data_IF_244702790074
#
_entry.id   IF_244702790074
#
_cell.length_a   1.000
_cell.length_b   1.000
_cell.length_c   1.000
_cell.angle_alpha   90.00
_cell.angle_beta   90.00
_cell.angle_gamma   90.00
#
_symmetry.space_group_name_H-M   'P 1'
#
loop_
_entity.id
_entity.type
_entity.pdbx_description
1 polymer ?
#
# COMPACT_ATOMS: atom_id res chain seq x y z
N UNK A 1 6.17 -0.86 20.58
CA UNK A 1 5.47 -1.68 19.78
C UNK A 1 5.54 -1.49 18.17
N UNK A 2 6.41 -0.50 17.38
CA UNK A 2 6.22 -0.41 16.14
C UNK A 2 7.82 -1.10 15.66
N UNK A 3 8.66 -1.67 16.46
CA UNK A 3 10.20 -2.68 16.48
C UNK A 3 9.17 -4.23 16.01
N UNK A 4 7.53 -4.42 16.69
CA UNK A 4 6.96 -5.51 16.30
C UNK A 4 6.27 -5.80 15.76
N UNK A 5 6.31 -4.78 14.59
CA UNK A 5 5.40 -4.98 13.43
C UNK A 5 6.54 -5.56 12.30
N UNK A 6 7.91 -4.69 12.19
CA UNK A 6 8.74 -4.77 11.48
C UNK A 6 9.65 -6.59 12.16
N UNK A 7 9.51 -6.70 12.97
CA UNK A 7 10.21 -8.17 13.39
C UNK A 7 8.97 -8.99 13.38
N UNK A 8 7.73 -8.85 13.29
CA UNK A 8 6.97 -9.78 12.47
C UNK A 8 6.88 -10.36 10.84
N UNK A 9 7.38 -8.81 10.65
CA UNK A 9 7.87 -9.11 8.65
C UNK A 9 8.69 -9.82 8.67
N UNK A 10 9.91 -9.14 9.55
CA UNK A 10 10.89 -10.23 8.94
C UNK A 10 10.60 -11.50 8.89
N UNK A 11 10.15 -12.08 9.98
CA UNK A 11 10.27 -13.15 9.92
C UNK A 11 9.64 -13.94 9.01
N UNK A 12 9.25 -13.21 8.21
CA UNK A 12 8.99 -14.26 6.64
C UNK A 12 9.57 -13.71 5.61
N UNK A 13 10.91 -13.45 5.85
CA UNK A 13 12.62 -12.90 5.31
C UNK A 13 12.55 -13.88 3.88
N UNK A 14 12.54 -15.38 4.26
CA UNK A 14 13.18 -16.62 3.31
C UNK A 14 12.24 -17.01 2.58
N UNK A 15 10.23 -16.25 2.66
CA UNK A 15 9.44 -16.81 1.53
C UNK A 15 9.35 -15.61 0.71
N UNK A 16 10.09 -14.06 1.37
CA UNK A 16 10.08 -13.07 0.26
C UNK A 16 11.65 -13.58 -0.58
N UNK A 17 12.41 -14.12 -0.23
CA UNK A 17 13.97 -14.27 -0.74
C UNK A 17 13.90 -15.82 -1.82
N UNK A 18 13.18 -16.57 -1.32
CA UNK A 18 12.37 -17.89 -2.28
C UNK A 18 11.49 -17.00 -3.67
N UNK A 19 10.40 -16.15 -3.34
CA UNK A 19 9.61 -15.20 -4.23
C UNK A 19 11.16 -14.01 -4.60
N UNK A 20 12.38 -14.37 -5.10
CA UNK A 20 13.27 -12.55 -5.55
C UNK A 20 12.25 -11.65 -5.10
N UNK A 21 11.36 -11.55 -4.39
CA UNK A 21 11.14 -10.02 -3.33
C UNK A 21 11.45 -9.49 -2.38
N UNK A 22 11.98 -8.02 -2.47
CA UNK A 22 12.12 -7.21 -1.11
C UNK A 22 10.81 -7.53 -0.21
N UNK A 23 11.59 -7.42 1.14
CA UNK A 23 10.96 -7.30 2.45
C UNK A 23 10.01 -5.57 2.23
N UNK A 24 8.87 -5.39 2.88
CA UNK A 24 8.31 -4.35 2.50
C UNK A 24 8.48 -2.89 2.89
N UNK A 25 9.35 -3.28 4.18
CA UNK A 25 10.34 -2.31 5.03
C UNK A 25 11.43 -1.73 3.90
N UNK A 26 12.26 -3.00 3.17
CA UNK A 26 13.09 -2.38 1.97
C UNK A 26 12.34 -1.71 0.92
N UNK A 27 11.08 -2.13 0.48
CA UNK A 27 10.43 -1.46 -0.95
C UNK A 27 10.38 -0.16 -0.23
N UNK A 28 9.69 0.06 0.94
CA UNK A 28 9.86 1.65 1.78
C UNK A 28 10.50 2.62 0.94
N UNK A 29 12.26 1.94 1.62
CA UNK A 29 13.44 2.50 1.72
C UNK A 29 13.63 2.97 0.57
N UNK A 30 13.57 1.82 -0.24
CA UNK A 30 14.14 1.88 -2.00
C UNK A 30 13.32 2.99 -2.84
N UNK A 31 12.49 3.22 -2.19
CA UNK A 31 10.82 4.13 -2.92
C UNK A 31 11.14 5.63 -2.46
N UNK A 32 11.62 5.69 -1.06
CA UNK A 32 12.02 7.09 -0.37
C UNK A 32 13.27 8.04 -0.94
N UNK A 33 12.74 9.08 -1.66
CA UNK A 33 14.36 9.56 -1.69
C UNK A 33 15.28 9.89 -0.26
N UNK A 34 16.48 10.19 -0.75
CA UNK A 34 17.69 9.95 0.53
C UNK A 34 17.65 11.03 0.85
N UNK A 35 17.56 11.14 2.14
CA UNK A 35 17.73 12.04 3.42
C UNK A 35 16.95 13.24 3.51
N UNK A 36 15.77 12.48 2.58
CA UNK A 36 14.37 13.47 2.89
C UNK A 36 13.43 12.86 4.28
N UNK A 37 12.78 13.36 4.56
CA UNK A 37 11.72 13.03 5.62
C UNK A 37 10.60 12.35 5.50
N UNK A 38 10.62 11.20 6.40
CA UNK A 38 8.94 10.50 6.14
C UNK A 38 7.94 10.30 7.20
N UNK A 39 7.19 11.04 7.15
CA UNK A 39 6.23 10.91 8.02
C UNK A 39 5.54 9.89 8.10
N UNK A 40 5.77 8.78 9.43
CA UNK A 40 4.68 7.90 9.35
C UNK A 40 3.93 7.97 10.05
N UNK A 41 2.46 7.16 9.47
CA UNK A 41 1.18 7.08 9.97
C UNK A 41 0.72 5.98 10.45
N UNK A 42 -0.56 6.14 11.08
CA UNK A 42 -1.52 5.08 11.75
C UNK A 42 -0.41 3.65 12.41
N UNK A 43 0.73 4.24 12.75
CA UNK A 43 1.49 2.86 13.40
C UNK A 43 1.14 1.95 14.55
N UNK A 44 -0.18 2.69 15.14
CA UNK A 44 -0.80 2.01 16.19
C UNK A 44 -1.82 1.22 15.94
N UNK A 45 -2.69 1.18 14.22
CA UNK A 45 -3.81 1.16 13.78
C UNK A 45 -3.70 -0.85 14.50
N UNK A 46 -5.15 -1.10 14.52
CA UNK A 46 -4.92 -2.57 15.13
C UNK A 46 -4.34 -3.07 16.22
N UNK A 47 -3.68 -2.36 16.99
CA UNK A 47 -3.27 -2.33 18.19
C UNK A 47 -4.24 -2.67 19.32
N UNK A 48 -4.50 -4.15 19.78
CA UNK A 48 -5.18 -4.87 20.64
C UNK A 48 -6.92 -5.24 19.97
N UNK A 49 -6.33 -4.65 18.72
CA UNK A 49 -7.88 -5.28 18.25
C UNK A 49 -7.77 -6.51 17.39
N UNK A 50 -6.68 -6.89 16.52
CA UNK A 50 -6.45 -7.95 16.09
C UNK A 50 -6.25 -8.91 17.16
N UNK A 51 -6.01 -8.40 18.31
CA UNK A 51 -5.24 -9.78 19.54
C UNK A 51 -5.69 -9.17 20.87
N UNK A 52 -7.02 -9.26 22.07
CA UNK A 52 -7.03 -8.98 22.93
C UNK A 52 -5.90 -8.82 23.89
N UNK A 53 -5.36 -9.85 23.89
CA UNK A 53 -3.24 -10.22 23.97
C UNK A 53 -2.86 -8.69 23.64
N UNK A 54 -2.12 -7.68 24.39
CA UNK A 54 -1.79 -6.50 24.17
C UNK A 54 -0.01 -7.05 23.65
N UNK A 55 0.46 -8.40 24.15
CA UNK A 55 1.52 -8.90 24.00
C UNK A 55 1.98 -9.42 22.78
N UNK A 56 0.88 -9.75 22.62
CA UNK A 56 0.58 -10.64 21.00
C UNK A 56 0.64 -10.29 20.19
N UNK A 57 -0.61 -8.71 20.23
CA UNK A 57 -0.90 -7.89 19.48
C UNK A 57 0.17 -7.36 18.63
N UNK A 58 -0.23 -7.39 17.02
CA UNK A 58 0.77 -6.36 15.98
C UNK A 58 0.26 -5.00 15.29
N UNK A 59 0.73 -4.25 15.93
CA UNK A 59 0.47 -2.78 15.51
C UNK A 59 0.64 -2.57 13.85
N UNK A 60 -0.48 -1.33 13.20
CA UNK A 60 0.39 -1.11 11.80
C UNK A 60 -0.61 -1.49 10.97
N UNK A 61 -1.66 -2.57 11.37
CA UNK A 61 -2.87 -3.12 10.05
C UNK A 61 -2.18 -3.61 9.07
N UNK A 62 -1.00 -3.90 8.78
CA UNK A 62 -0.79 -4.97 8.15
C UNK A 62 0.34 -4.13 7.15
N UNK A 63 0.15 -2.79 7.42
CA UNK A 63 0.41 -1.36 6.26
C UNK A 63 1.81 -0.74 6.68
N UNK A 64 2.43 -0.32 5.89
CA UNK A 64 3.79 0.46 6.20
C UNK A 64 3.15 2.33 5.56
N UNK A 65 2.23 3.05 6.06
CA UNK A 65 1.69 4.15 5.33
C UNK A 65 2.72 5.97 5.81
N UNK A 66 2.61 6.37 5.33
CA UNK A 66 3.17 7.84 5.60
C UNK A 66 3.54 8.65 4.49
N UNK A 67 3.71 10.17 4.80
CA UNK A 67 3.66 10.90 3.90
C UNK A 67 5.74 11.10 3.52
N UNK A 68 5.77 11.11 2.42
CA UNK A 68 7.14 10.87 1.87
C UNK A 68 7.69 11.99 0.98
N UNK A 69 8.95 11.49 0.36
CA UNK A 69 9.39 12.07 -0.88
C UNK A 69 9.61 11.13 -1.80
N UNK A 70 9.03 10.78 -3.41
CA UNK A 70 9.48 10.09 -4.47
C UNK A 70 9.63 10.97 -5.51
N UNK A 71 10.66 10.60 -6.10
CA UNK A 71 10.97 11.81 -7.13
C UNK A 71 11.13 13.25 -7.23
N UNK A 72 11.60 14.09 -5.78
CA UNK A 72 11.33 14.96 -5.69
C UNK A 72 10.14 15.43 -5.23
N UNK A 73 8.86 14.84 -5.38
CA UNK A 73 7.55 14.87 -4.99
C UNK A 73 7.34 14.58 -3.56
N UNK A 74 6.67 15.27 -3.25
CA UNK A 74 5.92 14.76 -1.82
C UNK A 74 4.51 13.99 -2.44
N UNK A 75 4.81 12.97 -1.81
CA UNK A 75 3.16 12.32 -1.65
C UNK A 75 3.06 11.36 -0.85
N UNK A 76 1.72 10.42 -0.28
CA UNK A 76 1.42 9.31 0.22
C UNK A 76 1.83 8.06 -0.28
N UNK A 77 2.36 7.61 0.84
CA UNK A 77 3.04 6.37 0.32
C UNK A 77 2.01 5.07 1.24
N UNK A 78 2.18 4.00 0.76
CA UNK A 78 1.12 2.76 0.98
C UNK A 78 1.88 1.70 0.77
N UNK A 79 2.57 0.82 1.73
CA UNK A 79 3.10 -0.26 1.14
C UNK A 79 2.75 -2.00 1.67
N UNK A 80 1.57 -2.51 1.68
CA UNK A 80 1.30 -3.43 2.13
C UNK A 80 2.07 -4.39 2.15
N UNK A 81 2.09 -4.70 3.83
CA UNK A 81 2.77 -5.64 4.56
C UNK A 81 2.26 -7.23 4.47
N UNK A 82 2.45 -8.08 3.55
CA UNK A 82 2.31 -9.42 3.18
C UNK A 82 3.18 -10.10 3.99
N UNK A 83 4.18 -9.95 4.79
CA UNK A 83 4.50 -10.93 6.26
C UNK A 83 3.97 -10.59 7.20
N UNK A 84 2.84 -9.87 7.65
CA UNK A 84 1.82 -10.18 8.31
C UNK A 84 0.51 -10.92 7.86
N UNK A 85 0.09 -11.79 8.24
CA UNK A 85 -0.97 -12.05 7.87
C UNK A 85 -1.45 -12.43 6.65
N UNK A 86 -0.33 -12.12 5.44
CA UNK A 86 -0.26 -12.57 4.25
C UNK A 86 -0.71 -11.20 3.52
N UNK A 87 -0.98 -10.26 3.94
CA UNK A 87 -1.01 -8.65 3.89
C UNK A 87 -2.69 -8.84 3.60
N UNK A 88 -3.81 -9.62 4.70
CA UNK A 88 -5.03 -9.44 4.57
C UNK A 88 -5.26 -8.48 5.27
N UNK A 89 -6.50 -7.82 4.64
CA UNK A 89 -7.39 -6.53 5.08
C UNK A 89 -7.98 -7.08 6.16
N UNK A 90 -8.40 -6.15 6.79
CA UNK A 90 -9.69 -5.80 8.10
C UNK A 90 -9.85 -4.71 7.48
N UNK A 91 -10.96 -4.62 8.78
CA UNK A 91 -11.59 -3.20 9.03
C UNK A 91 -10.48 -1.94 9.18
N UNK A 92 -9.79 -2.32 9.90
CA UNK A 92 -8.76 -1.30 10.18
C UNK A 92 -7.90 -1.03 9.37
N UNK A 93 -7.89 -1.71 8.41
CA UNK A 93 -6.91 -1.37 7.17
C UNK A 93 -7.71 -0.08 6.63
N UNK A 94 -9.29 -0.78 6.07
CA UNK A 94 -9.65 0.11 5.17
C UNK A 94 -10.05 1.37 6.05
N UNK A 95 -9.83 1.51 6.93
CA UNK A 95 -10.59 2.56 7.67
C UNK A 95 -8.74 3.48 8.03
N UNK A 96 -7.58 2.84 7.94
CA UNK A 96 -6.86 3.43 7.57
C UNK A 96 -6.66 3.83 6.04
N UNK A 97 -6.65 2.98 5.16
CA UNK A 97 -6.76 3.69 3.52
C UNK A 97 -7.98 4.83 3.27
N UNK A 98 -9.21 4.85 4.22
CA UNK A 98 -10.14 6.08 4.20
C UNK A 98 -9.59 7.11 4.98
N UNK A 99 -8.62 7.16 5.80
CA UNK A 99 -8.04 8.09 6.37
C UNK A 99 -6.84 8.41 5.55
N UNK A 100 -5.79 8.18 4.75
CA UNK A 100 -5.16 8.10 3.68
C UNK A 100 -5.51 8.92 2.24
N UNK A 101 -6.74 8.53 2.01
CA UNK A 101 -7.05 9.29 1.00
C UNK A 101 -7.94 10.37 1.11
N UNK A 102 -8.50 10.46 2.49
CA UNK A 102 -8.87 12.23 3.02
C UNK A 102 -7.73 13.00 3.42
N UNK A 103 -6.78 12.35 3.52
CA UNK A 103 -5.35 13.63 4.13
C UNK A 103 -4.93 13.97 2.42
N UNK A 104 -5.00 12.85 1.16
CA UNK A 104 -4.57 13.15 -0.18
C UNK A 104 -5.40 14.03 -1.12
N UNK A 105 -6.87 13.85 -0.55
CA UNK A 105 -8.08 15.07 -1.01
C UNK A 105 -7.81 16.20 -1.08
N UNK A 106 -7.56 16.64 0.94
CA UNK A 106 -7.15 17.60 1.29
C UNK A 106 -5.94 18.14 0.84
N UNK A 107 -4.71 17.74 1.59
CA UNK A 107 -3.36 18.21 1.08
C UNK A 107 -2.81 18.15 -0.34
N UNK A 108 -3.21 17.77 -1.40
CA UNK A 108 -3.26 17.42 -2.78
C UNK A 108 -2.32 16.35 -2.68
N UNK A 109 -2.00 15.16 -2.74
CA UNK A 109 -1.05 14.45 -2.56
C UNK A 109 -1.13 12.92 -3.41
N UNK A 110 -0.45 13.15 -4.20
CA UNK A 110 -0.57 12.21 -5.34
C UNK A 110 -0.50 10.76 -4.38
N UNK A 111 -0.72 9.69 -4.75
CA UNK A 111 -0.44 8.33 -4.06
C UNK A 111 0.38 7.51 -4.94
N UNK A 112 0.67 6.48 -3.93
CA UNK A 112 1.74 5.21 -4.26
C UNK A 112 1.49 4.07 -3.30
N UNK A 113 1.13 3.32 -3.88
CA UNK A 113 0.61 2.17 -3.24
C UNK A 113 1.42 0.53 -3.63
N UNK A 114 2.30 -0.04 -3.18
CA UNK A 114 3.48 -1.33 -3.19
C UNK A 114 2.21 -2.23 -2.79
N UNK A 115 1.63 -2.67 -3.92
CA UNK A 115 0.10 -3.86 -3.62
C UNK A 115 0.67 -5.19 -3.33
N UNK A 116 0.59 -5.77 -2.36
CA UNK A 116 0.57 -7.04 -2.07
C UNK A 116 -0.06 -7.40 -1.23
N UNK A 117 -1.08 -8.07 -1.29
CA UNK A 117 -2.74 -8.46 -0.42
C UNK A 117 -3.24 -9.76 -0.98
N UNK A 118 -3.58 -10.68 0.23
CA UNK A 118 -4.58 -12.10 0.36
C UNK A 118 -6.04 -10.98 0.00
N UNK A 119 -6.12 -10.22 -0.14
CA UNK A 119 -7.61 -9.95 -0.33
C UNK A 119 -8.38 -9.39 1.66
N UNK A 120 -9.49 -9.81 1.69
CA UNK A 120 -10.36 -9.80 2.99
C UNK A 120 -10.12 -11.27 3.63
N UNK A 121 -9.77 -10.66 5.29
CA UNK A 121 -9.66 -11.76 5.81
C UNK A 121 -11.12 -12.08 6.47
N UNK A 122 -11.40 -13.70 5.65
CA UNK A 122 -12.87 -14.33 5.78
C UNK A 122 -12.81 -14.54 7.41
N UNK A 123 -12.04 -14.98 7.74
CA UNK A 123 -11.67 -15.58 9.16
C UNK A 123 -12.34 -14.65 9.91
N UNK A 124 -12.51 -13.20 9.60
CA UNK A 124 -12.93 -12.01 10.68
C UNK A 124 -13.55 -11.63 9.87
N UNK A 125 -14.71 -12.08 9.08
CA UNK A 125 -15.57 -11.64 8.62
C UNK A 125 -16.70 -10.59 9.52
N UNK A 126 -16.89 -9.39 9.12
CA UNK A 126 -17.15 -8.43 8.98
C UNK A 126 -18.50 -7.81 7.93
N UNK A 127 -19.72 -7.53 8.09
CA UNK A 127 -20.78 -6.74 6.91
C UNK A 127 -20.03 -5.57 6.69
N UNK A 128 -19.48 -4.67 8.17
CA UNK A 128 -18.57 -3.45 7.50
C UNK A 128 -17.72 -2.91 7.01
N UNK A 129 -16.72 -3.81 6.59
CA UNK A 129 -15.39 -4.13 5.88
C UNK A 129 -16.13 -3.82 4.45
N UNK A 130 -17.29 -4.50 3.65
CA UNK A 130 -17.87 -4.19 2.58
C UNK A 130 -18.22 -2.60 2.47
N UNK A 131 -18.60 -1.81 2.99
CA UNK A 131 -19.23 -0.75 3.39
C UNK A 131 -18.03 -0.02 3.51
N UNK A 132 -16.72 -0.13 4.38
CA UNK A 132 -15.29 0.65 4.31
C UNK A 132 -14.78 0.46 3.23
N UNK A 133 -14.60 -0.71 2.43
CA UNK A 133 -13.83 -0.78 1.45
C UNK A 133 -14.83 -0.17 0.07
N UNK A 134 -16.13 -0.01 0.36
CA UNK A 134 -16.78 0.67 -0.55
C UNK A 134 -16.71 2.41 -0.57
N UNK A 135 -16.08 2.38 0.26
CA UNK A 135 -15.73 3.85 0.45
C UNK A 135 -14.38 4.40 -0.09
N UNK A 136 -13.28 3.24 -0.23
CA UNK A 136 -12.37 3.27 -0.36
C UNK A 136 -12.15 3.39 -1.45
N UNK A 137 -12.48 2.72 -2.53
CA UNK A 137 -13.09 2.90 -4.02
C UNK A 137 -13.72 4.00 -4.64
N UNK A 138 -14.91 4.21 -3.99
CA UNK A 138 -15.04 5.70 -4.23
C UNK A 138 -14.35 6.47 -4.36
N UNK A 139 -13.32 6.81 -3.05
CA UNK A 139 -12.16 7.71 -2.74
C UNK A 139 -11.22 7.79 -4.24
N UNK A 140 -10.95 6.51 -4.54
CA UNK A 140 -9.89 6.08 -5.74
C UNK A 140 -10.50 6.78 -6.95
N UNK A 141 -11.57 6.83 -7.02
CA UNK A 141 -12.66 7.08 -8.38
C UNK A 141 -12.49 8.97 -7.73
N UNK A 142 -12.80 9.13 -6.57
CA UNK A 142 -12.85 10.92 -6.71
C UNK A 142 -11.33 11.21 -6.94
N UNK A 143 -10.68 10.93 -6.29
CA UNK A 143 -9.01 11.17 -6.27
C UNK A 143 -8.66 11.59 -8.13
N UNK A 144 -8.49 10.79 -9.30
CA UNK A 144 -9.11 10.25 -10.22
C UNK A 144 -9.50 11.57 -10.80
N UNK A 145 -10.79 11.77 -10.45
CA UNK A 145 -11.81 13.08 -11.15
C UNK A 145 -11.32 14.70 -10.16
N UNK A 146 -10.35 14.25 -9.53
CA UNK A 146 -9.65 15.66 -8.59
C UNK A 146 -8.47 16.04 -9.77
N UNK A 147 -8.00 14.77 -10.58
CA UNK A 147 -6.62 14.94 -11.30
C UNK A 147 -5.46 14.72 -9.75
N UNK A 148 -5.63 14.12 -9.09
CA UNK A 148 -4.37 13.39 -7.77
C UNK A 148 -3.86 12.04 -8.38
N UNK A 149 -2.80 12.07 -9.27
CA UNK A 149 -2.09 10.87 -9.14
C UNK A 149 -2.50 9.67 -8.29
N UNK A 150 -2.48 8.77 -9.01
CA UNK A 150 -2.61 7.19 -8.53
C UNK A 150 -1.76 6.49 -9.13
N UNK A 151 -0.85 5.60 -8.35
CA UNK A 151 0.11 4.58 -8.71
C UNK A 151 0.11 3.64 -7.96
N UNK A 152 -0.30 1.80 -8.83
CA UNK A 152 0.05 1.27 -8.16
C UNK A 152 1.24 0.62 -8.60
N UNK A 153 2.65 -0.42 -7.48
CA UNK A 153 3.44 -0.96 -8.12
C UNK A 153 2.78 -2.49 -7.60
N UNK A 154 2.63 -3.31 -8.44
CA UNK A 154 2.12 -4.28 -8.20
C UNK A 154 3.22 -5.61 -7.71
N UNK A 155 3.69 -5.62 -6.55
CA UNK A 155 4.75 -6.68 -6.40
C UNK A 155 4.35 -8.40 -6.33
N UNK A 156 3.04 -8.55 -5.82
CA UNK A 156 2.65 -9.58 -5.32
C UNK A 156 1.27 -10.04 -5.69
N UNK A 157 0.72 -10.94 -5.28
CA UNK A 157 -0.75 -11.43 -5.26
C UNK A 157 -1.90 -10.48 -5.06
N UNK A 158 -2.99 -9.68 -5.58
CA UNK A 158 -4.00 -8.75 -5.52
C UNK A 158 -5.43 -9.33 -5.87
N UNK A 159 -5.84 -10.39 -5.07
CA UNK A 159 -7.03 -10.38 -5.28
C UNK A 159 -8.60 -10.00 -4.64
N UNK A 160 -9.41 -10.36 -5.50
CA UNK A 160 -10.91 -9.92 -5.00
C UNK A 160 -11.04 -7.99 -4.73
N UNK A 161 -10.94 -7.50 -3.69
CA UNK A 161 -11.40 -6.09 -3.68
C UNK A 161 -9.30 -5.27 -3.34
N UNK A 162 -9.03 -6.31 -3.43
CA UNK A 162 -7.31 -5.64 -4.11
C UNK A 162 -7.19 -5.52 -5.27
N UNK A 163 -7.94 -6.03 -6.13
CA UNK A 163 -7.50 -5.79 -7.73
C UNK A 163 -8.13 -5.06 -8.06
N UNK A 164 -8.87 -4.18 -7.56
CA UNK A 164 -9.44 -3.05 -7.93
C UNK A 164 -8.43 -1.77 -7.63
N UNK A 165 -7.42 -1.99 -6.42
CA UNK A 165 -6.51 -1.12 -6.33
C UNK A 165 -5.96 -0.72 -7.88
N UNK A 166 -5.01 -1.89 -8.81
CA UNK A 166 -4.46 -1.63 -9.73
C UNK A 166 -5.60 -0.63 -11.00
N UNK A 167 -6.83 -2.21 -10.93
CA UNK A 167 -7.79 -1.73 -11.48
C UNK A 167 -8.32 -0.21 -11.93
N UNK A 168 -8.17 0.58 -11.01
CA UNK A 168 -8.50 2.30 -10.55
C UNK A 168 -7.63 3.18 -10.18
N UNK A 169 -6.18 2.39 -10.42
CA UNK A 169 -5.33 3.46 -10.34
C UNK A 169 -4.88 4.31 -11.53
N UNK A 170 -4.22 5.72 -12.09
CA UNK A 170 -3.80 5.90 -13.06
C UNK A 170 -2.72 5.25 -13.64
N UNK A 171 -1.49 5.08 -12.77
CA UNK A 171 -0.44 4.40 -12.93
C UNK A 171 -0.02 2.98 -12.56
N UNK A 172 0.04 1.80 -13.60
CA UNK A 172 0.53 0.26 -12.83
C UNK A 172 1.74 -0.30 -12.99
N UNK A 173 2.47 -0.37 -12.43
CA UNK A 173 3.87 -0.99 -12.62
C UNK A 173 3.79 -2.50 -12.13
N UNK A 174 4.06 -3.05 -12.90
CA UNK A 174 3.90 -4.91 -12.46
C UNK A 174 5.18 -5.36 -12.31
N UNK A 175 5.26 -5.95 -11.40
CA UNK A 175 6.53 -7.19 -11.46
C UNK A 175 6.51 -8.40 -11.73
N UNK A 176 7.13 -8.71 -12.77
CA UNK A 176 6.99 -10.33 -13.67
C UNK A 176 7.13 -11.25 -12.47
N UNK A 177 6.26 -12.26 -13.04
CA UNK A 177 6.34 -13.65 -12.26
C UNK A 177 5.48 -13.86 -11.05
N UNK A 178 5.26 -12.36 -10.20
CA UNK A 178 5.01 -12.15 -8.64
C UNK A 178 4.53 -11.27 -8.74
N UNK A 179 3.53 -10.49 -9.31
CA UNK A 179 2.66 -9.26 -9.56
C UNK A 179 1.49 -10.43 -10.54
N UNK A 180 0.56 -9.88 -9.54
CA UNK A 180 -0.79 -10.95 -10.38
C UNK A 180 -2.37 -10.06 -9.28
N UNK A 181 -3.45 -9.40 -10.54
CA UNK A 181 -4.54 -8.87 -10.45
C UNK A 181 -6.03 -9.53 -11.02
N UNK A 182 -6.38 -10.28 -9.85
CA UNK A 182 -7.76 -10.71 -10.14
C UNK A 182 -8.38 -10.71 -9.07
N UNK A 183 -9.95 -10.94 -9.97
CA UNK A 183 -11.26 -10.83 -8.57
C UNK A 183 -10.92 -12.87 -8.29
N UNK A 184 -10.97 -13.50 -8.73
CA UNK A 184 -10.43 -14.90 -7.74
C UNK A 184 -9.42 -15.46 -8.57
N UNK A 185 -8.55 -16.03 -7.85
CA UNK A 185 -7.30 -17.02 -8.21
C UNK A 185 -7.97 -18.62 -8.51
N UNK A 186 -7.07 -19.07 -9.08
CA UNK A 186 -7.18 -20.87 -9.86
C UNK A 186 -7.85 -21.16 -8.89
N UNK A 187 -7.95 -21.96 -7.70
CA UNK A 187 -8.25 -22.58 -6.97
C UNK A 187 -9.85 -21.74 -6.77
N UNK A 188 -10.38 -20.86 -7.03
CA UNK A 188 -11.74 -20.12 -6.51
C UNK A 188 -12.39 -20.39 -7.78
N UNK A 189 -11.65 -20.44 -9.26
CA UNK A 189 -12.30 -20.73 -10.64
C UNK A 189 -12.86 -22.00 -10.41
N UNK A 190 -11.85 -22.72 -9.98
CA UNK A 190 -12.03 -24.27 -10.15
C UNK A 190 -13.04 -24.87 -9.20
N UNK A 191 -13.37 -24.15 -7.86
CA UNK A 191 -14.37 -24.47 -7.23
C UNK A 191 -15.76 -24.00 -7.54
N UNK A 192 -15.87 -23.17 -8.18
CA UNK A 192 -17.16 -21.80 -8.86
C UNK A 192 -17.66 -22.64 -10.25
N UNK A 193 -16.61 -23.00 -11.14
CA UNK A 193 -17.12 -23.17 -12.37
C UNK A 193 -16.68 -24.85 -13.09
N UNK A 194 -15.84 -25.37 -12.17
CA UNK A 194 -15.22 -26.51 -12.47
C UNK A 194 -13.65 -26.81 -13.56
N UNK A 195 -13.72 -24.94 -13.85
CA UNK A 195 -12.41 -25.42 -14.92
C UNK A 195 -11.10 -25.01 -14.23
N UNK A 196 -10.25 -25.82 -14.93
CA UNK A 196 -8.82 -25.49 -14.50
C UNK A 196 -8.03 -24.45 -14.78
N UNK A 197 -7.55 -23.15 -14.11
CA UNK A 197 -6.78 -22.27 -14.87
C UNK A 197 -5.83 -22.16 -13.80
N UNK A 198 -4.80 -21.24 -14.71
CA UNK A 198 -3.57 -20.99 -14.37
C UNK A 198 -3.33 -19.35 -13.50
N UNK A 199 -2.67 -18.70 -12.66
CA UNK A 199 -3.07 -17.74 -12.02
C UNK A 199 -2.39 -16.43 -12.56
N UNK A 200 -1.32 -16.79 -13.36
CA UNK A 200 -0.32 -16.01 -14.43
C UNK A 200 -1.25 -15.87 -15.67
N UNK A 201 -2.04 -16.89 -15.63
CA UNK A 201 -2.90 -16.41 -17.11
C UNK A 201 -4.32 -16.42 -16.67
N UNK A 202 -4.88 -15.78 -15.60
CA UNK A 202 -5.80 -15.47 -14.89
C UNK A 202 -5.77 -14.04 -15.00
N UNK A 203 -4.76 -13.35 -14.03
CA UNK A 203 -4.36 -12.19 -13.98
C UNK A 203 -2.83 -11.70 -13.69
N UNK A 204 -2.14 -12.41 -13.98
CA UNK A 204 -0.51 -12.18 -14.36
C UNK A 204 -0.01 -10.75 -14.66
N UNK A 205 0.70 -9.85 -14.39
CA UNK A 205 1.15 -8.99 -14.81
C UNK A 205 1.66 -9.21 -16.63
N UNK A 206 2.04 -9.93 -17.04
CA UNK A 206 2.35 -10.19 -18.34
C UNK A 206 1.02 -9.78 -19.28
N UNK A 207 0.01 -11.29 -18.65
CA UNK A 207 -0.95 -10.67 -19.17
C UNK A 207 -1.66 -9.45 -19.25
N UNK A 208 -1.70 -9.14 -18.33
CA UNK A 208 -2.05 -7.73 -17.95
C UNK A 208 -1.17 -6.71 -18.94
N UNK A 209 -0.14 -6.94 -18.81
CA UNK A 209 0.60 -5.61 -19.88
C UNK A 209 0.23 -6.53 -21.62
N UNK A 210 0.02 -7.06 -21.89
CA UNK A 210 0.00 -8.25 -23.10
C UNK A 210 -1.46 -7.92 -24.16
N UNK A 211 -2.40 -8.21 -22.88
CA UNK A 211 -4.09 -8.31 -23.61
C UNK A 211 -4.99 -7.38 -22.74
N UNK A 212 -4.75 -7.46 -21.31
CA UNK A 212 -6.06 -6.27 -21.21
C UNK A 212 -5.34 -5.36 -20.69
N UNK A 213 -4.15 -4.33 -20.99
CA UNK A 213 -3.93 -3.14 -20.83
C UNK A 213 -4.10 -2.34 -19.75
N UNK A 214 -4.41 -3.13 -18.50
CA UNK A 214 -4.09 -2.59 -17.05
C UNK A 214 -2.39 -2.37 -16.71
N UNK A 215 -1.63 -2.89 -16.98
CA UNK A 215 -0.20 -3.25 -16.62
C UNK A 215 0.50 -1.79 -17.46
N UNK A 216 0.99 -0.66 -17.86
CA UNK A 216 1.63 0.29 -18.13
C UNK A 216 2.73 -0.12 -18.64
N UNK A 217 3.29 -0.27 -17.38
CA UNK A 217 4.92 -0.89 -17.04
C UNK A 217 5.13 -1.98 -16.75
N UNK A 218 5.82 -2.97 -17.31
CA UNK A 218 5.75 -4.57 -17.01
C UNK A 218 7.63 -4.29 -16.64
N UNK A 219 7.92 -4.79 -15.32
CA UNK A 219 9.50 -4.55 -14.77
C UNK A 219 9.81 -5.93 -14.33
N UNK A 220 11.14 -6.48 -14.34
CA UNK A 220 11.78 -7.52 -14.13
C UNK A 220 11.75 -7.87 -12.27
N UNK A 221 11.97 -7.27 -11.74
CA UNK A 221 11.67 -7.83 -10.22
C UNK A 221 11.08 -6.57 -9.31
N UNK A 222 11.07 -6.89 -7.73
CA UNK A 222 10.68 -5.18 -6.87
C UNK A 222 11.73 -4.21 -7.13
N UNK A 223 12.79 -4.20 -7.52
CA UNK A 223 14.09 -2.86 -6.92
C UNK A 223 13.36 -2.21 -9.09
N UNK A 224 13.68 -2.80 -9.69
CA UNK A 224 13.27 -2.57 -10.71
C UNK A 224 11.37 -1.40 -10.71
N UNK A 225 10.91 -2.05 -10.13
CA UNK A 225 9.76 -1.40 -9.77
C UNK A 225 9.47 -0.50 -9.66
N UNK A 226 10.37 -0.14 -8.13
CA UNK A 226 10.32 0.86 -7.63
C UNK A 226 11.11 2.03 -8.23
N UNK A 227 11.98 1.46 -8.95
CA UNK A 227 13.10 2.69 -9.53
C UNK A 227 12.02 3.12 -11.06
N UNK A 228 11.04 2.48 -11.35
CA UNK A 228 10.43 2.94 -12.90
C UNK A 228 9.15 3.82 -11.84
N UNK A 229 8.79 3.91 -10.61
CA UNK A 229 7.72 4.39 -9.84
C UNK A 229 8.34 5.85 -9.55
N UNK A 230 9.50 5.61 -9.06
CA UNK A 230 10.10 6.98 -9.54
C UNK A 230 10.25 7.90 -9.77
N UNK A 231 10.98 7.65 -11.27
CA UNK A 231 10.78 8.03 -12.71
C UNK A 231 10.07 8.27 -13.22
N UNK A 232 8.82 7.73 -12.92
CA UNK A 232 7.27 8.47 -13.89
C UNK A 232 6.70 9.15 -12.58
N UNK A 233 6.98 9.25 -11.32
CA UNK A 233 6.99 10.32 -10.41
C UNK A 233 7.67 11.73 -10.75
N UNK A 234 8.61 12.04 -10.98
CA UNK A 234 9.73 12.64 -11.20
C UNK A 234 8.94 13.42 -12.64
N UNK A 235 8.57 12.59 -13.51
CA UNK A 235 8.00 13.13 -14.66
C UNK A 235 6.63 13.43 -14.58
N UNK A 236 5.86 13.80 -13.14
CA UNK A 236 4.52 14.20 -13.54
C UNK A 236 4.24 15.81 -13.11
N UNK A 237 5.99 16.37 -12.94
CA UNK A 237 5.84 17.61 -12.76
C UNK A 237 4.66 18.25 -12.12
N UNK A 238 4.86 17.45 -10.30
CA UNK A 238 3.64 17.58 -9.68
C UNK A 238 3.61 19.33 -9.02
N UNK A 239 4.62 19.20 -8.69
CA UNK A 239 5.29 20.27 -8.01
C UNK A 239 4.99 21.77 -8.49
N UNK A 240 5.22 21.78 -9.71
CA UNK A 240 4.52 23.12 -10.51
C UNK A 240 3.00 23.02 -10.77
N UNK A 241 2.49 21.96 -10.42
CA UNK A 241 0.74 21.79 -10.86
C UNK A 241 -0.07 22.32 -9.08
N UNK A 242 0.71 21.89 -7.97
CA UNK A 242 0.63 22.48 -6.92
C UNK A 242 0.42 23.77 -6.52
N UNK A 243 -0.45 24.70 -5.98
CA UNK A 243 0.29 25.80 -5.41
C UNK A 243 0.95 25.68 -3.89
N UNK A 244 2.44 26.19 -3.89
CA UNK A 244 2.93 26.06 -2.38
C UNK A 244 2.38 26.45 -1.26
N UNK A 245 2.51 25.37 -0.59
CA UNK A 245 1.73 25.65 1.20
C UNK A 245 2.68 27.11 1.48
N UNK A 246 2.22 27.87 2.17
CA UNK A 246 2.96 28.99 2.39
C UNK A 246 3.42 28.46 3.53
N UNK A 247 4.71 28.99 4.13
CA UNK A 247 5.76 28.73 5.05
C UNK A 247 5.51 29.25 6.09
N UNK A 248 4.33 28.77 7.10
CA UNK A 248 3.85 29.51 8.48
C UNK A 248 5.25 29.40 9.50
N UNK A 249 5.19 30.70 9.94
CA UNK A 249 6.51 30.89 11.06
C UNK A 249 6.27 29.71 12.35
N UNK A 250 6.51 29.32 12.53
CA UNK A 250 6.19 28.33 13.97
C UNK A 250 7.04 28.49 14.75
N UNK A 251 7.08 29.11 16.35
CA UNK A 251 7.56 28.81 17.60
C UNK A 251 7.27 27.21 17.91
N UNK A 252 9.45 26.87 18.03
CA UNK A 252 9.22 25.84 18.50
C UNK A 252 9.24 25.40 19.75
N UNK A 253 8.37 24.22 20.09
CA UNK A 253 7.60 23.58 21.37
C UNK A 253 8.66 23.90 22.35
N UNK A 254 7.47 24.39 23.82
CA UNK A 254 8.48 24.87 24.90
C UNK A 254 9.05 23.88 25.70
N UNK A 255 8.81 22.99 25.04
CA UNK A 255 9.26 21.71 25.97
C UNK A 255 9.95 20.67 25.45
N UNK A 256 10.89 19.53 25.28
CA UNK A 256 11.42 18.93 24.34
C UNK A 256 10.41 17.43 24.21
N UNK A 257 10.17 16.88 22.87
CA UNK A 257 9.45 15.54 22.71
C UNK A 257 9.20 14.87 23.90
N UNK A 258 10.80 14.40 24.70
CA UNK A 258 10.97 13.22 25.49
C UNK A 258 11.09 13.44 26.23
N UNK A 259 9.76 15.00 26.86
CA UNK A 259 9.19 14.66 28.07
C UNK A 259 7.80 14.84 27.71
N UNK A 260 7.33 14.07 26.98
CA UNK A 260 6.01 13.85 26.66
C UNK A 260 5.39 12.35 27.38
N UNK A 261 6.87 11.53 27.53
CA UNK A 261 6.87 10.25 28.00
C UNK A 261 6.16 10.39 29.26
N UNK A 262 6.48 11.45 30.09
CA UNK A 262 5.66 11.23 31.84
C UNK A 262 4.33 12.26 31.49
N UNK A 263 3.60 12.86 30.37
CA UNK A 263 2.56 13.01 30.39
C UNK A 263 1.08 12.09 29.82
N UNK A 264 1.44 10.99 29.49
CA UNK A 264 0.95 9.87 28.90
C UNK A 264 1.10 8.53 30.46
N UNK A 265 0.26 8.40 30.54
CA UNK A 265 -0.35 7.59 31.67
C UNK A 265 0.38 5.71 31.31
#
# INVERSE_FOLDING_TARGET
>A
LEARASEASAKRRATFEKRGQLLPADRLHRLLDPGMPFLRLHTLANFAVDNPDREASIPGASVLVGIGFVGGVRCMIWVDDSGIAAGSATTKTGEVHLSLQAICKRQKLPLIHCVESAGANLLQYQTELWSVFGGVFRNLAQMSAMGLPTMVVLHGGSTAGGAYMPGMSDYVIGVKENGMAALGGAALVKAATGEVANDRELGGTEMHASVSGVVEYLVEDDAHGLLKAREVFERLDWNRRTTPVPRRAYQPPQYPAEQLAGAVP
#
